data_IF_773026809624
#
_entry.id   IF_773026809624
#
_cell.length_a   1.000
_cell.length_b   1.000
_cell.length_c   1.000
_cell.angle_alpha   90.00
_cell.angle_beta   90.00
_cell.angle_gamma   90.00
#
_symmetry.space_group_name_H-M   'P 1'
#
loop_
_entity.id
_entity.type
_entity.pdbx_description
1 polymer ?
#
# COMPACT_ATOMS: atom_id res chain seq x y z
N UNK A 1 17.94 -9.60 0.85
CA UNK A 1 17.61 -8.12 0.27
C UNK A 1 18.89 -7.64 0.31
N UNK A 2 18.84 -6.51 -0.83
CA UNK A 2 20.15 -6.12 -0.60
C UNK A 2 19.57 -4.34 -0.43
N UNK A 3 20.35 -3.55 0.56
CA UNK A 3 19.91 -2.40 0.98
C UNK A 3 21.25 -1.20 0.48
N UNK A 4 20.59 0.35 0.71
CA UNK A 4 21.46 1.14 0.70
C UNK A 4 21.26 1.90 1.57
N UNK A 5 22.39 2.64 2.43
CA UNK A 5 22.02 3.55 3.34
C UNK A 5 22.44 5.11 2.68
N UNK A 6 21.75 5.89 2.63
CA UNK A 6 21.77 7.40 2.00
C UNK A 6 21.61 8.17 3.15
N UNK A 7 22.70 8.95 3.85
CA UNK A 7 22.60 9.83 4.61
C UNK A 7 24.01 11.24 5.29
N UNK A 8 23.57 12.21 5.35
CA UNK A 8 24.90 13.17 5.37
C UNK A 8 25.38 12.94 6.29
N UNK A 9 25.15 12.48 7.79
CA UNK A 9 25.28 12.12 9.25
C UNK A 9 25.95 10.63 9.21
N UNK A 10 26.97 10.66 9.63
CA UNK A 10 27.73 9.34 9.62
C UNK A 10 27.07 8.90 10.45
N UNK A 11 27.24 9.09 12.11
CA UNK A 11 26.00 8.70 12.98
C UNK A 11 24.62 7.95 12.50
N UNK A 12 23.86 8.87 11.73
CA UNK A 12 22.80 8.13 11.81
C UNK A 12 22.54 6.84 10.53
N UNK A 13 24.07 6.82 9.73
CA UNK A 13 24.30 5.44 9.00
C UNK A 13 24.77 4.50 10.18
N UNK A 14 25.84 4.80 10.80
CA UNK A 14 25.94 4.11 12.01
C UNK A 14 24.70 3.13 12.81
N UNK A 15 23.95 4.14 13.29
CA UNK A 15 22.57 3.40 14.04
C UNK A 15 21.74 2.37 12.96
N UNK A 16 21.26 2.65 11.44
CA UNK A 16 20.70 1.77 10.64
C UNK A 16 21.38 1.05 10.89
N UNK A 17 22.84 0.86 9.91
CA UNK A 17 23.66 -0.08 10.23
C UNK A 17 23.70 -1.25 11.56
N UNK A 18 23.79 -0.92 12.47
CA UNK A 18 23.83 -1.57 14.08
C UNK A 18 22.69 -2.54 13.75
N UNK A 19 21.20 -1.97 13.44
CA UNK A 19 20.14 -2.15 13.67
C UNK A 19 20.14 -3.37 12.85
N UNK A 20 20.48 -2.97 10.93
CA UNK A 20 20.58 -3.87 10.39
C UNK A 20 21.35 -5.04 10.84
N UNK A 21 22.57 -5.05 11.37
CA UNK A 21 23.15 -5.94 11.70
C UNK A 21 22.80 -6.84 12.70
N UNK A 22 21.87 -6.24 13.79
CA UNK A 22 21.23 -7.41 14.85
C UNK A 22 20.02 -7.90 14.08
N UNK A 23 19.57 -7.46 12.97
CA UNK A 23 18.26 -8.11 12.62
C UNK A 23 18.94 -9.13 11.33
N UNK A 24 20.27 -9.56 11.09
CA UNK A 24 20.87 -10.50 10.54
C UNK A 24 20.57 -10.64 9.10
N UNK A 25 19.32 -10.26 8.43
CA UNK A 25 19.08 -10.39 7.53
C UNK A 25 18.40 -9.98 5.81
N UNK A 26 19.85 -9.12 6.23
CA UNK A 26 19.89 -8.08 5.24
C UNK A 26 21.52 -7.48 4.71
N UNK A 27 22.07 -7.36 3.34
CA UNK A 27 22.66 -7.09 3.47
C UNK A 27 23.23 -5.94 3.04
N UNK A 28 24.35 -5.17 3.29
CA UNK A 28 24.44 -3.45 3.22
C UNK A 28 25.56 -3.28 2.25
N UNK A 29 24.90 -2.85 0.45
CA UNK A 29 25.69 -2.77 -0.01
C UNK A 29 26.63 -1.51 -0.67
N UNK A 30 25.68 -0.49 0.04
CA UNK A 30 26.39 0.51 0.31
C UNK A 30 26.19 1.34 1.26
N UNK A 31 26.91 2.57 1.59
CA UNK A 31 26.37 3.47 2.58
C UNK A 31 27.06 4.70 1.88
N UNK A 32 26.18 5.69 1.34
CA UNK A 32 26.79 6.94 1.02
C UNK A 32 26.16 8.27 1.88
N UNK A 33 27.16 8.67 2.30
CA UNK A 33 27.14 10.76 2.72
C UNK A 33 26.63 11.31 1.81
N UNK A 34 26.87 11.05 0.28
CA UNK A 34 26.31 12.43 -0.62
C UNK A 34 25.37 11.61 -1.27
N UNK A 35 24.50 12.12 -1.92
CA UNK A 35 23.14 11.85 -2.37
C UNK A 35 23.78 11.70 -4.03
N UNK A 36 24.45 12.60 -4.83
CA UNK A 36 25.08 11.81 -6.05
C UNK A 36 25.77 10.80 -5.94
N UNK A 37 26.69 10.31 -5.22
CA UNK A 37 27.41 9.20 -5.15
C UNK A 37 26.23 8.05 -4.84
N UNK A 38 25.06 8.36 -4.27
CA UNK A 38 23.88 7.24 -3.83
C UNK A 38 22.98 7.33 -5.41
N UNK A 39 22.77 8.05 -6.03
CA UNK A 39 22.61 8.23 -7.96
C UNK A 39 23.40 7.44 -8.22
N UNK A 40 24.43 7.61 -8.27
CA UNK A 40 25.59 6.54 -8.99
C UNK A 40 25.76 5.29 -8.77
N UNK A 41 25.76 5.07 -7.85
CA UNK A 41 25.61 3.31 -7.57
C UNK A 41 24.22 2.78 -7.57
N UNK A 42 23.28 3.64 -7.40
CA UNK A 42 21.66 2.65 -8.09
C UNK A 42 21.40 2.55 -9.42
N UNK A 43 22.48 3.44 -9.73
CA UNK A 43 22.52 3.28 -11.49
C UNK A 43 23.02 2.11 -12.09
N UNK A 44 24.34 1.84 -11.18
CA UNK A 44 25.14 0.46 -11.74
C UNK A 44 25.21 -0.84 -11.10
N UNK A 45 24.15 -0.64 -9.68
CA UNK A 45 23.80 -2.11 -8.92
C UNK A 45 22.48 -2.15 -8.65
N UNK A 46 22.21 -3.37 -8.78
CA UNK A 46 20.80 -3.54 -7.70
C UNK A 46 20.98 -3.76 -6.56
N UNK A 47 19.68 -2.86 -6.06
CA UNK A 47 19.44 -2.38 -4.78
C UNK A 47 17.71 -3.27 -4.69
N UNK A 48 17.62 -3.45 -3.52
CA UNK A 48 16.54 -4.05 -3.38
C UNK A 48 15.53 -3.04 -2.26
N UNK A 49 16.47 -1.91 -1.51
CA UNK A 49 15.81 -1.03 -0.05
C UNK A 49 16.70 0.08 0.23
N UNK A 50 15.99 1.05 -0.24
CA UNK A 50 16.77 2.06 0.25
C UNK A 50 16.27 2.82 1.45
N UNK A 51 17.16 3.08 2.42
CA UNK A 51 17.31 3.75 3.58
C UNK A 51 17.71 5.22 3.46
N UNK A 52 17.09 6.56 3.32
CA UNK A 52 17.52 7.32 2.74
C UNK A 52 16.63 9.14 3.99
N UNK A 53 17.77 10.01 3.66
CA UNK A 53 17.37 10.65 4.92
C UNK A 53 16.96 11.77 4.04
N UNK A 54 16.11 12.63 4.52
CA UNK A 54 14.62 13.58 3.54
C UNK A 54 16.20 14.96 3.09
N UNK A 55 16.60 15.23 4.79
CA UNK A 55 17.67 16.52 4.61
C UNK A 55 18.82 16.74 4.58
N UNK A 56 19.31 16.16 3.10
CA UNK A 56 20.82 16.01 2.63
C UNK A 56 21.32 17.58 1.98
N UNK A 57 22.47 18.11 2.10
CA UNK A 57 22.81 19.26 1.26
C UNK A 57 23.12 18.76 0.07
N UNK A 58 22.94 19.98 -1.03
CA UNK A 58 22.23 19.61 -2.12
C UNK A 58 21.31 19.13 -2.56
N UNK A 59 21.16 18.26 -2.52
CA UNK A 59 19.96 17.36 -2.66
C UNK A 59 18.64 16.96 -1.95
N UNK A 60 18.01 17.24 -1.46
CA UNK A 60 17.03 16.27 -0.42
C UNK A 60 16.96 15.46 -0.63
N UNK A 61 16.24 13.85 -0.01
CA UNK A 61 15.92 12.87 -0.27
C UNK A 61 14.53 12.89 -1.11
N UNK A 62 13.83 13.79 -0.98
CA UNK A 62 12.20 14.00 -1.65
C UNK A 62 12.78 14.40 -3.34
N UNK A 63 13.92 15.07 -3.46
CA UNK A 63 13.83 15.48 -4.45
C UNK A 63 14.67 14.36 -5.40
N UNK A 64 15.81 13.65 -4.80
CA UNK A 64 16.33 12.49 -5.32
C UNK A 64 15.05 11.32 -5.63
N UNK A 65 14.10 11.04 -4.98
CA UNK A 65 13.07 10.15 -5.36
C UNK A 65 12.51 10.72 -6.64
N UNK A 66 12.19 11.89 -6.44
CA UNK A 66 11.53 11.97 -8.11
C UNK A 66 12.71 12.46 -9.24
N UNK A 67 13.85 12.27 -8.96
CA UNK A 67 14.67 12.32 -10.19
C UNK A 67 15.25 11.04 -10.48
N UNK A 68 15.00 9.76 -10.04
CA UNK A 68 15.76 8.92 -10.14
C UNK A 68 14.27 7.93 -10.64
N UNK A 69 14.45 7.66 -11.78
CA UNK A 69 13.62 6.22 -12.66
C UNK A 69 13.84 5.22 -11.80
N UNK A 70 12.91 4.79 -11.86
CA UNK A 70 12.75 2.93 -11.40
C UNK A 70 13.27 3.00 -9.84
N UNK A 71 13.88 3.68 -8.85
CA UNK A 71 13.92 3.93 -7.40
C UNK A 71 13.20 2.23 -7.22
N UNK A 72 14.29 1.77 -6.10
CA UNK A 72 13.43 0.61 -5.21
C UNK A 72 12.53 0.75 -4.26
N UNK A 73 12.62 -0.24 -3.47
CA UNK A 73 11.55 0.36 -2.47
C UNK A 73 12.48 1.44 -1.39
N UNK A 74 11.97 2.12 -0.46
CA UNK A 74 12.52 3.17 0.21
C UNK A 74 11.94 3.62 1.32
N UNK A 75 12.40 3.44 2.43
CA UNK A 75 12.25 3.87 3.66
C UNK A 75 12.80 5.68 3.91
N UNK A 76 12.00 6.48 4.33
CA UNK A 76 12.77 7.82 4.77
C UNK A 76 13.14 8.22 6.31
N UNK A 77 14.20 8.47 6.59
CA UNK A 77 15.03 8.76 7.97
C UNK A 77 15.02 10.13 7.72
N UNK A 78 14.39 10.91 9.02
CA UNK A 78 14.77 12.02 9.13
C UNK A 78 14.20 12.46 10.14
N UNK A 79 14.80 13.73 10.49
CA UNK A 79 14.71 14.58 12.19
C UNK A 79 13.53 14.99 12.03
N UNK A 80 12.62 15.61 10.79
CA UNK A 80 10.89 16.49 10.60
C UNK A 80 10.30 15.71 10.71
N UNK A 81 9.06 15.56 11.64
CA UNK A 81 7.69 14.95 11.23
C UNK A 81 6.92 15.47 9.83
N UNK A 82 7.29 17.02 9.88
CA UNK A 82 6.36 17.47 8.79
C UNK A 82 6.50 16.62 7.63
N UNK A 83 7.72 15.88 7.08
CA UNK A 83 7.79 15.17 5.40
C UNK A 83 6.85 14.18 5.74
N UNK A 84 6.00 13.28 6.50
CA UNK A 84 5.41 12.43 6.18
C UNK A 84 4.10 12.37 5.43
N UNK A 85 3.72 13.50 4.69
CA UNK A 85 2.91 13.27 3.77
C UNK A 85 3.62 13.62 2.55
N UNK A 86 4.59 14.24 2.51
CA UNK A 86 5.32 14.20 0.87
C UNK A 86 5.94 12.46 0.69
N UNK A 87 6.59 12.27 2.01
CA UNK A 87 6.77 10.41 1.78
C UNK A 87 5.52 9.37 1.60
N UNK A 88 4.00 9.65 2.11
CA UNK A 88 3.17 8.86 1.81
C UNK A 88 2.85 9.56 -0.02
N UNK A 89 2.88 10.57 -0.15
CA UNK A 89 2.48 10.62 -1.62
C UNK A 89 3.12 10.46 -2.70
N UNK A 90 4.33 10.12 -2.66
CA UNK A 90 6.03 9.13 -3.26
C UNK A 90 6.06 7.90 -2.97
N UNK A 91 5.03 7.16 -2.34
CA UNK A 91 4.33 5.83 -1.78
C UNK A 91 5.83 4.91 -1.48
N UNK A 92 6.19 5.84 -0.08
CA UNK A 92 7.58 5.59 0.55
C UNK A 92 7.18 4.15 1.14
N UNK A 93 7.66 3.07 1.43
CA UNK A 93 7.61 1.68 2.37
C UNK A 93 7.33 2.10 3.43
N UNK A 94 7.68 2.87 4.13
CA UNK A 94 7.82 3.98 5.52
C UNK A 94 8.38 5.20 5.38
N UNK A 95 7.99 5.89 7.09
CA UNK A 95 8.75 6.86 7.20
C UNK A 95 9.14 6.65 8.83
N UNK A 96 10.66 6.91 9.01
CA UNK A 96 10.82 6.90 10.38
C UNK A 96 11.77 8.07 10.73
N UNK A 97 11.16 9.11 11.95
CA UNK A 97 11.39 9.94 12.39
C UNK A 97 13.00 9.76 13.61
N UNK A 98 13.80 10.28 13.35
CA UNK A 98 14.67 10.73 14.42
C UNK A 98 14.45 11.08 15.71
N UNK A 99 14.93 10.66 16.85
CA UNK A 99 15.92 9.39 17.02
C UNK A 99 14.72 8.09 16.56
N UNK A 100 15.57 7.08 15.59
CA UNK A 100 14.73 6.02 15.31
C UNK A 100 14.89 5.26 16.53
N UNK A 101 13.55 4.49 16.98
CA UNK A 101 13.67 3.64 18.16
C UNK A 101 13.43 2.18 16.88
N UNK A 102 14.14 1.24 17.54
CA UNK A 102 14.66 -0.54 17.59
C UNK A 102 13.41 -0.96 16.60
N UNK A 103 12.13 -0.60 17.84
CA UNK A 103 11.12 -1.75 17.45
C UNK A 103 10.43 -1.22 16.24
N UNK A 104 10.83 0.40 16.19
CA UNK A 104 9.77 1.10 14.89
C UNK A 104 10.43 0.67 14.10
N UNK A 105 12.04 0.78 13.41
CA UNK A 105 12.55 0.54 12.61
C UNK A 105 12.58 -1.07 12.13
N UNK A 106 12.05 -2.23 13.06
CA UNK A 106 11.87 -3.53 13.24
C UNK A 106 10.99 -3.76 11.95
N UNK A 107 9.50 -3.03 12.42
CA UNK A 107 8.43 -2.65 11.79
C UNK A 107 8.41 -2.48 10.38
N UNK A 108 9.12 -0.95 9.63
CA UNK A 108 9.24 -0.59 9.02
C UNK A 108 10.21 -1.73 8.28
N UNK A 109 11.52 -2.31 8.43
CA UNK A 109 12.30 -3.56 7.71
C UNK A 109 10.68 -4.53 7.17
N UNK A 110 10.46 -4.82 8.09
CA UNK A 110 9.34 -5.89 8.05
C UNK A 110 8.29 -5.99 7.00
N UNK A 111 7.58 -4.75 7.03
CA UNK A 111 7.10 -3.89 5.58
C UNK A 111 7.48 -3.65 4.31
N UNK A 112 8.80 -3.39 4.60
CA UNK A 112 9.75 -3.31 3.24
C UNK A 112 10.11 -4.97 2.32
N UNK A 113 10.14 -5.80 3.37
CA UNK A 113 10.37 -7.51 2.85
C UNK A 113 9.54 -8.21 2.68
N UNK A 114 7.89 -7.75 3.12
CA UNK A 114 6.61 -8.39 2.92
C UNK A 114 6.65 -8.23 1.12
N UNK A 115 6.85 -6.60 1.14
CA UNK A 115 6.33 -5.99 -0.34
C UNK A 115 7.17 -6.77 -1.30
N UNK A 116 8.81 -6.59 -0.99
CA UNK A 116 9.91 -7.47 -1.68
C UNK A 116 9.57 -8.71 -2.06
N UNK A 117 8.50 -9.24 -0.93
CA UNK A 117 8.38 -11.19 -1.29
C UNK A 117 7.16 -11.10 -2.49
N UNK A 118 6.38 -10.14 -2.22
CA UNK A 118 4.88 -10.00 -3.13
C UNK A 118 5.93 -9.72 -4.32
N UNK A 119 6.46 -8.83 -4.80
CA UNK A 119 6.80 -8.60 -5.92
C UNK A 119 7.45 -9.72 -6.49
N UNK A 120 8.78 -10.71 -5.92
CA UNK A 120 9.28 -11.46 -6.87
C UNK A 120 8.79 -12.28 -6.76
N UNK A 121 7.40 -12.96 -5.14
CA UNK A 121 6.64 -14.08 -6.41
C UNK A 121 6.15 -14.22 -7.50
N UNK A 122 5.43 -12.31 -7.88
CA UNK A 122 5.32 -12.45 -9.22
C UNK A 122 6.46 -12.86 -10.69
N UNK A 123 7.50 -12.72 -10.18
CA UNK A 123 8.34 -13.00 -11.22
C UNK A 123 9.22 -14.46 -11.48
N UNK A 124 8.37 -15.23 -10.19
CA UNK A 124 8.96 -16.53 -10.42
C UNK A 124 8.61 -17.94 -11.32
N UNK A 125 7.10 -16.95 -11.35
CA UNK A 125 6.02 -17.83 -12.29
C UNK A 125 5.88 -17.74 -13.29
N UNK A 126 6.53 -17.29 -14.44
CA UNK A 126 6.84 -17.18 -16.08
C UNK A 126 7.69 -18.66 -16.62
N UNK A 127 6.80 -19.45 -16.33
CA UNK A 127 7.36 -20.46 -17.94
C UNK A 127 5.87 -19.97 -18.71
N UNK A 128 6.36 -20.33 -20.33
CA UNK A 128 4.94 -19.82 -21.15
C UNK A 128 4.60 -20.78 -21.07
N UNK A 129 3.01 -20.06 -20.49
CA UNK A 129 1.81 -20.95 -20.53
C UNK A 129 1.00 -19.90 -21.54
N UNK A 130 0.04 -20.51 -22.31
CA UNK A 130 -0.81 -20.07 -23.22
C UNK A 130 -2.03 -18.91 -22.99
N UNK A 131 -2.35 -18.14 -23.77
CA UNK A 131 -3.40 -16.78 -23.04
C UNK A 131 -4.48 -17.20 -22.80
N UNK A 132 -5.01 -17.97 -22.17
CA UNK A 132 -6.11 -18.39 -21.33
C UNK A 132 -6.35 -18.16 -19.94
N UNK A 133 -5.14 -18.20 -19.22
CA UNK A 133 -5.27 -17.83 -17.63
C UNK A 133 -5.12 -17.02 -17.07
N UNK A 134 -6.73 -16.22 -16.72
CA UNK A 134 -6.72 -15.01 -16.08
C UNK A 134 -6.16 -15.27 -14.45
N UNK A 135 -5.06 -15.35 -13.95
CA UNK A 135 -4.50 -14.78 -12.83
C UNK A 135 -5.87 -14.50 -11.22
N UNK A 136 -6.06 -15.15 -10.56
CA UNK A 136 -6.87 -14.91 -9.54
C UNK A 136 -6.12 -13.35 -8.95
N UNK A 137 -6.97 -12.28 -8.84
CA UNK A 137 -6.62 -11.07 -7.92
C UNK A 137 -6.29 -12.19 -6.32
N UNK A 138 -5.22 -11.22 -5.74
CA UNK A 138 -5.60 -12.16 -4.53
C UNK A 138 -6.61 -11.73 -3.52
N UNK A 139 -7.14 -12.81 -2.82
CA UNK A 139 -8.50 -12.21 -2.25
C UNK A 139 -8.42 -11.94 -1.16
N UNK A 140 -7.54 -11.09 -1.01
CA UNK A 140 -7.25 -10.05 0.45
C UNK A 140 -7.41 -8.75 0.10
N UNK A 141 -7.65 -7.36 1.00
CA UNK A 141 -7.00 -6.26 0.96
C UNK A 141 -6.48 -5.80 1.85
N UNK A 142 -4.90 -5.21 2.00
CA UNK A 142 -5.59 -4.44 3.37
C UNK A 142 -5.43 -3.09 3.18
N UNK A 143 -6.27 -2.88 4.38
CA UNK A 143 -6.84 -1.16 4.91
C UNK A 143 -6.41 -0.55 6.11
N UNK A 144 -6.07 0.50 6.00
CA UNK A 144 -5.18 1.22 7.32
C UNK A 144 -6.62 1.38 8.42
N UNK A 145 -6.61 1.37 9.28
CA UNK A 145 -7.54 1.52 10.22
C UNK A 145 -6.91 2.03 11.44
N UNK A 146 -7.02 2.96 11.94
CA UNK A 146 -6.66 3.50 13.10
C UNK A 146 -5.47 3.63 13.01
N UNK A 147 -4.88 2.27 13.75
CA UNK A 147 -3.14 2.30 13.90
C UNK A 147 -2.39 1.30 13.08
N UNK A 148 -3.88 0.04 13.14
CA UNK A 148 -2.94 -0.84 12.25
C UNK A 148 -3.69 -1.00 11.33
N UNK A 149 -2.95 -1.59 9.99
CA UNK A 149 -3.52 -2.43 8.80
C UNK A 149 -4.07 -3.65 9.10
N UNK A 150 -5.55 -3.83 8.57
CA UNK A 150 -6.31 -4.98 8.64
C UNK A 150 -6.00 -5.31 7.65
N UNK A 151 -6.08 -6.99 7.76
CA UNK A 151 -5.93 -8.16 6.20
C UNK A 151 -7.61 -8.54 6.31
N UNK A 152 -8.29 -8.05 5.22
CA UNK A 152 -9.37 -8.18 4.71
C UNK A 152 -9.80 -9.33 3.54
N UNK A 153 -10.26 -10.63 4.21
CA UNK A 153 -10.32 -11.64 2.73
C UNK A 153 -11.85 -10.83 2.25
N UNK A 154 -11.30 -10.47 0.30
CA UNK A 154 -12.71 -9.50 -0.22
C UNK A 154 -13.65 -10.46 -0.26
N UNK A 155 -13.48 -11.59 -0.52
CA UNK A 155 -14.84 -12.64 -0.35
C UNK A 155 -15.84 -12.38 0.90
N UNK A 156 -15.27 -11.57 1.91
CA UNK A 156 -15.98 -11.83 3.31
C UNK A 156 -16.37 -10.52 3.25
N UNK A 157 -16.50 -9.53 2.07
CA UNK A 157 -16.60 -7.92 2.30
C UNK A 157 -17.92 -8.20 1.71
N UNK A 158 -18.67 -7.80 1.80
CA UNK A 158 -20.39 -7.45 1.69
C UNK A 158 -20.64 -6.10 1.13
N UNK A 159 -20.44 -4.80 1.51
CA UNK A 159 -20.41 -3.71 0.84
C UNK A 159 -19.55 -2.48 1.71
N UNK A 160 -19.41 -1.75 0.85
CA UNK A 160 -18.48 -0.17 1.45
C UNK A 160 -19.32 0.93 1.29
N UNK A 161 -19.63 1.80 2.50
CA UNK A 161 -19.99 2.83 2.50
C UNK A 161 -19.41 3.88 2.62
N UNK A 162 -19.51 4.79 2.18
CA UNK A 162 -18.56 6.71 2.28
C UNK A 162 -19.14 6.93 3.68
N UNK A 163 -18.47 7.97 3.73
CA UNK A 163 -18.77 8.83 5.07
C UNK A 163 -17.50 9.98 5.07
N UNK A 164 -17.71 10.89 4.67
CA UNK A 164 -17.29 11.87 4.30
C UNK A 164 -15.59 11.40 4.07
N UNK A 165 -14.24 12.13 4.33
CA UNK A 165 -13.16 11.41 4.49
C UNK A 165 -12.71 9.80 4.26
N UNK A 166 -13.40 9.33 5.08
CA UNK A 166 -13.65 7.98 5.66
C UNK A 166 -14.39 7.12 4.87
N UNK A 167 -13.97 5.66 4.35
CA UNK A 167 -14.90 4.57 4.11
C UNK A 167 -15.44 3.10 5.40
N UNK A 168 -16.27 2.50 5.51
CA UNK A 168 -16.86 1.96 6.42
C UNK A 168 -17.08 0.36 5.58
N UNK A 169 -16.41 -0.58 5.25
CA UNK A 169 -15.95 -1.81 5.24
C UNK A 169 -16.90 -2.71 6.55
N UNK A 170 -17.84 -3.39 5.24
CA UNK A 170 -18.89 -4.62 6.16
C UNK A 170 -18.17 -5.48 5.88
N UNK A 171 -18.47 -6.78 6.64
CA UNK A 171 -18.07 -8.07 6.33
C UNK A 171 -19.04 -8.93 6.73
N UNK A 172 -19.24 -10.00 6.25
CA UNK A 172 -20.09 -11.46 6.48
C UNK A 172 -19.53 -11.80 8.13
N UNK A 173 -18.40 -11.86 8.14
CA UNK A 173 -17.52 -11.89 9.45
C UNK A 173 -17.78 -11.36 10.52
N UNK A 174 -17.73 -10.08 10.94
CA UNK A 174 -17.92 -9.07 11.51
C UNK A 174 -19.28 -8.09 11.63
N UNK A 175 -19.76 -8.25 12.65
CA UNK A 175 -21.26 -6.93 13.10
C UNK A 175 -20.43 -5.72 12.44
N UNK A 176 -19.27 -5.36 12.91
CA UNK A 176 -18.39 -3.93 13.43
C UNK A 176 -17.99 -3.83 11.95
N UNK A 177 -18.04 -2.60 11.17
CA UNK A 177 -17.56 -2.39 10.06
C UNK A 177 -16.02 -1.61 10.58
N UNK A 178 -15.65 -1.61 9.74
CA UNK A 178 -13.75 -2.00 9.72
C UNK A 178 -14.16 -0.20 8.99
N UNK A 179 -13.31 0.90 9.60
CA UNK A 179 -13.23 2.27 9.45
C UNK A 179 -11.66 2.41 9.04
N UNK A 180 -12.41 2.93 7.55
CA UNK A 180 -10.68 3.45 6.66
C UNK A 180 -10.66 4.75 6.11
N UNK A 181 -9.21 5.72 6.30
CA UNK A 181 -9.34 7.13 5.57
C UNK A 181 -9.37 6.35 4.35
N UNK A 182 -9.90 6.50 3.52
CA UNK A 182 -9.53 6.21 1.79
C UNK A 182 -11.00 6.60 1.14
N UNK A 183 -10.95 7.09 -0.27
CA UNK A 183 -11.92 6.96 -1.38
C UNK A 183 -12.58 5.95 -2.04
N UNK A 184 -13.44 5.89 -2.57
CA UNK A 184 -14.08 4.68 -3.34
C UNK A 184 -13.36 4.35 -4.49
N UNK A 185 -12.53 5.66 -5.21
CA UNK A 185 -11.51 5.27 -6.75
C UNK A 185 -10.59 4.49 -5.90
N UNK A 186 -9.47 4.79 -5.06
CA UNK A 186 -8.89 3.92 -4.34
C UNK A 186 -9.29 2.74 -4.19
N UNK A 187 -10.15 2.36 -3.11
CA UNK A 187 -10.54 1.51 -2.94
C UNK A 187 -11.16 0.39 -4.38
N UNK A 188 -12.02 0.38 -5.00
CA UNK A 188 -12.30 -0.15 -5.88
C UNK A 188 -11.11 -0.24 -6.72
N UNK A 189 -10.42 0.27 -7.23
CA UNK A 189 -8.95 -0.07 -8.08
C UNK A 189 -8.10 -1.60 -7.16
N UNK A 190 -8.81 -1.78 -5.86
CA UNK A 190 -7.92 -2.79 -5.58
C UNK A 190 -8.68 -4.39 -5.20
N UNK A 191 -10.29 -3.78 -5.26
CA UNK A 191 -11.24 -4.83 -5.70
C UNK A 191 -11.26 -5.36 -7.17
N UNK A 192 -11.94 -7.33 -7.02
CA UNK A 192 -12.46 -7.71 -8.07
C UNK A 192 -13.75 -7.30 -8.93
N UNK A 193 -13.83 -7.19 -9.96
CA UNK A 193 -14.89 -7.29 -10.89
C UNK A 193 -16.18 -7.71 -10.33
N UNK A 194 -16.53 -8.52 -9.45
CA UNK A 194 -17.70 -8.09 -9.14
C UNK A 194 -17.82 -6.94 -7.75
N UNK A 195 -17.30 -6.20 -7.91
CA UNK A 195 -17.56 -4.72 -6.69
C UNK A 195 -18.32 -3.58 -7.53
N UNK A 196 -19.17 -2.95 -7.13
CA UNK A 196 -20.02 -2.31 -8.42
C UNK A 196 -20.28 -1.15 -7.85
N UNK A 197 -19.98 0.02 -8.40
CA UNK A 197 -20.42 1.58 -7.33
C UNK A 197 -22.09 1.64 -7.65
N UNK A 198 -22.94 1.51 -6.26
CA UNK A 198 -24.04 1.63 -7.09
C UNK A 198 -25.54 2.65 -6.20
N UNK A 199 -24.05 3.72 -5.98
CA UNK A 199 -24.64 5.04 -5.11
C UNK A 199 -22.94 5.77 -5.16
N UNK A 200 -23.64 7.21 -5.11
CA UNK A 200 -22.22 8.16 -5.10
C UNK A 200 -21.54 8.00 -2.99
N UNK A 201 -22.55 6.68 -2.26
CA UNK A 201 -21.87 6.24 -1.12
C UNK A 201 -21.76 5.28 -1.03
N UNK A 202 -21.91 3.85 -1.76
CA UNK A 202 -22.06 2.90 -1.70
C UNK A 202 -21.60 2.41 -2.92
N UNK A 203 -20.54 1.17 -2.81
CA UNK A 203 -20.00 0.06 -3.07
C UNK A 203 -20.86 -1.03 -2.52
N UNK A 204 -21.41 -2.08 -3.52
CA UNK A 204 -21.32 -3.41 -3.39
C UNK A 204 -20.51 -4.61 -4.22
N UNK A 205 -20.26 -5.51 -3.15
CA UNK A 205 -20.20 -7.52 -3.76
C UNK A 205 -21.43 -7.93 -4.29
N UNK A 206 -21.38 -7.62 -5.42
CA UNK A 206 -22.97 -8.76 -6.13
C UNK A 206 -23.02 -9.79 -5.62
N UNK A 207 -21.80 -10.89 -5.01
CA UNK A 207 -22.30 -12.05 -4.91
C UNK A 207 -22.90 -12.23 -3.67
N UNK A 208 -22.72 -11.00 -2.73
CA UNK A 208 -23.42 -10.63 -1.26
C UNK A 208 -24.88 -10.43 -1.44
N UNK A 209 -25.69 -10.05 -3.13
CA UNK A 209 -26.86 -9.61 -2.95
C UNK A 209 -27.89 -10.58 -2.31
N UNK A 210 -29.14 -10.40 -1.72
CA UNK A 210 -29.70 -10.95 -1.37
C UNK A 210 -30.65 -10.96 -2.65
N UNK A 211 -31.35 -9.93 -2.84
CA UNK A 211 -32.38 -9.40 -3.35
C UNK A 211 -32.27 -7.59 -3.79
N UNK A 212 -32.99 -7.48 -5.01
CA UNK A 212 -32.81 -6.48 -5.86
C UNK A 212 -34.54 -5.82 -5.90
N UNK A 213 -34.96 -4.98 -5.23
CA UNK A 213 -36.26 -3.50 -5.32
C UNK A 213 -35.60 -2.86 -6.55
N UNK A 214 -36.70 -2.10 -7.38
CA UNK A 214 -37.11 -0.84 -8.43
C UNK A 214 -35.50 -0.19 -8.44
N UNK A 215 -35.82 0.38 -6.78
CA UNK A 215 -34.49 1.42 -6.54
C UNK A 215 -33.78 0.94 -5.34
N UNK A 216 -33.31 -0.39 -4.34
CA UNK A 216 -32.78 -0.37 -3.44
C UNK A 216 -31.94 -2.18 -3.85
N UNK A 217 -30.75 -2.15 -3.30
CA UNK A 217 -30.13 -3.51 -2.76
C UNK A 217 -30.59 -3.66 -1.78
N UNK A 218 -30.86 -5.12 -1.94
CA UNK A 218 -30.96 -6.03 0.02
C UNK A 218 -29.68 -7.05 -0.42
N UNK A 219 -29.04 -6.16 1.23
CA UNK A 219 -27.99 -7.01 2.06
C UNK A 219 -28.18 -7.59 2.88
N UNK A 220 -28.25 -8.61 3.49
CA UNK A 220 -28.75 -8.73 4.67
C UNK A 220 -30.11 -8.10 5.10
N UNK A 221 -30.08 -7.48 6.40
CA UNK A 221 -31.39 -6.71 6.91
C UNK A 221 -31.16 -4.77 5.64
N UNK A 222 -29.87 -4.67 5.41
CA UNK A 222 -29.48 -3.30 5.04
C UNK A 222 -30.19 -3.40 3.45
N UNK A 223 -30.71 -1.67 3.28
CA UNK A 223 -31.30 -1.27 2.41
C UNK A 223 -30.36 -0.42 1.85
N UNK A 224 -29.82 -0.74 0.33
CA UNK A 224 -28.66 0.16 0.03
C UNK A 224 -29.72 0.61 -1.26
N UNK A 225 -29.47 2.15 -1.71
CA UNK A 225 -30.04 2.91 -3.00
C UNK A 225 -28.98 2.28 -3.83
N UNK A 226 -30.07 2.71 -4.81
CA UNK A 226 -29.48 2.61 -6.23
C UNK A 226 -29.15 4.29 -7.13
N UNK A 227 -28.65 4.42 -6.97
CA UNK A 227 -28.14 6.28 -7.65
C UNK A 227 -28.82 6.51 -9.10
N UNK A 228 -29.47 7.31 -9.47
CA UNK A 228 -30.21 6.65 -10.84
C UNK A 228 -28.73 7.18 -11.81
N UNK A 229 -27.98 7.93 -11.37
CA UNK A 229 -26.69 7.61 -12.69
C UNK A 229 -25.62 6.38 -12.60
N UNK A 230 -26.21 5.71 -11.93
CA UNK A 230 -25.76 4.19 -11.48
C UNK A 230 -26.32 3.18 -12.04
N UNK A 231 -27.66 3.31 -12.37
CA UNK A 231 -28.81 2.61 -12.37
C UNK A 231 -28.83 1.49 -13.43
N UNK A 232 -28.12 1.89 -14.95
CA UNK A 232 -27.98 0.91 -16.33
C UNK A 232 -26.98 0.26 -16.03
N UNK A 233 -25.57 0.52 -15.47
CA UNK A 233 -24.37 -0.51 -15.09
C UNK A 233 -24.73 -1.12 -14.37
N UNK A 234 -25.63 -0.97 -13.18
CA UNK A 234 -25.87 -1.94 -11.91
C UNK A 234 -26.73 -2.88 -12.46
N UNK A 235 -27.64 -2.77 -13.60
CA UNK A 235 -28.77 -4.04 -14.15
C UNK A 235 -27.64 -4.61 -15.18
N UNK A 236 -27.38 -4.16 -15.67
CA UNK A 236 -26.40 -4.80 -16.86
C UNK A 236 -25.36 -5.88 -15.93
N UNK A 237 -24.74 -5.32 -15.37
CA UNK A 237 -23.50 -5.73 -14.20
C UNK A 237 -24.56 -7.25 -13.23
N UNK A 238 -25.67 -7.31 -13.43
CA UNK A 238 -26.79 -8.25 -12.37
C UNK A 238 -27.28 -9.28 -13.34
N UNK A 239 -27.15 -8.70 -15.32
CA UNK A 239 -27.60 -9.47 -15.90
C UNK A 239 -29.33 -9.28 -16.28
N UNK A 240 -29.90 -8.02 -15.87
CA UNK A 240 -31.82 -8.05 -15.27
C UNK A 240 -32.08 -6.60 -16.75
#
# INVERSE_FOLDING_TARGET
>A
MKCIIIDDEPLAIDVIESYLTQMGNMEIVAKCNNPFDAITFLNRHQVDLVFLDIEMPNLNGIDLVKSVDNLPQFIFTTAYPQYALDAFNLNATDYLVKPIPFQRFIKAVSRAREKYALENNLTHNVAPANPSDIKPKDNFIFVKSEYENIRIDVNEITYIQGLKDYIKIYTCSSQKAILTLSSFKVIIDKLPSHFVRVHRSYIVNVNAINALQKTKIIIDNVRIPIGETYKAEVLQRLGI
#
